data_IF_416969153947
#
_entry.id   IF_416969153947
#
_cell.length_a   1.000
_cell.length_b   1.000
_cell.length_c   1.000
_cell.angle_alpha   90.00
_cell.angle_beta   90.00
_cell.angle_gamma   90.00
#
_symmetry.space_group_name_H-M   'P 1'
#
loop_
_entity.id
_entity.type
_entity.pdbx_description
1 polymer ?
#
# COMPACT_ATOMS: atom_id res chain seq x y z
N UNK A 1 15.02 7.63 -59.06
CA UNK A 1 14.73 5.86 -58.72
C UNK A 1 14.71 5.88 -57.23
N UNK A 2 13.73 4.41 -56.43
CA UNK A 2 13.37 4.81 -55.69
C UNK A 2 13.13 4.52 -54.18
N UNK A 3 13.26 5.64 -53.10
CA UNK A 3 13.72 5.45 -51.79
C UNK A 3 12.78 3.86 -51.06
N UNK A 4 11.87 3.38 -52.07
CA UNK A 4 11.61 1.82 -51.59
C UNK A 4 12.36 1.04 -51.57
N UNK A 5 13.37 1.08 -52.33
CA UNK A 5 14.13 -0.08 -52.70
C UNK A 5 15.82 -0.03 -51.14
N UNK A 6 15.80 0.68 -50.94
CA UNK A 6 16.26 1.03 -49.33
C UNK A 6 16.03 0.08 -48.23
N UNK A 7 14.27 0.43 -48.20
CA UNK A 7 13.28 -0.40 -46.61
C UNK A 7 13.26 -2.06 -46.75
N UNK A 8 13.63 -2.04 -48.11
CA UNK A 8 13.31 -4.22 -48.31
C UNK A 8 14.88 -4.67 -48.47
N UNK A 9 16.14 -4.09 -48.42
CA UNK A 9 17.23 -4.59 -48.30
C UNK A 9 17.98 -4.44 -46.24
N UNK A 10 17.31 -3.44 -45.67
CA UNK A 10 17.18 -3.58 -44.22
C UNK A 10 15.81 -4.63 -43.33
N UNK A 11 15.16 -4.72 -44.24
CA UNK A 11 14.07 -5.68 -43.85
C UNK A 11 14.52 -7.35 -44.08
N UNK A 12 15.04 -7.61 -45.64
CA UNK A 12 16.15 -9.00 -45.80
C UNK A 12 16.98 -8.95 -44.43
N UNK A 13 17.66 -7.80 -44.18
CA UNK A 13 18.92 -8.46 -43.29
C UNK A 13 18.47 -8.78 -41.91
N UNK A 14 17.13 -8.03 -41.82
CA UNK A 14 16.27 -8.71 -39.82
C UNK A 14 15.84 -9.67 -40.15
N UNK A 15 15.74 -10.46 -41.10
CA UNK A 15 15.05 -12.14 -40.95
C UNK A 15 16.36 -12.93 -40.84
N UNK A 16 17.43 -13.05 -40.82
CA UNK A 16 18.11 -13.89 -40.13
C UNK A 16 18.82 -13.90 -38.57
N UNK A 17 18.41 -13.00 -37.89
CA UNK A 17 18.40 -13.42 -36.17
C UNK A 17 17.52 -14.12 -35.32
N UNK A 18 16.82 -15.06 -36.44
CA UNK A 18 15.90 -15.86 -35.56
C UNK A 18 16.73 -16.93 -35.43
N UNK A 19 17.30 -17.06 -34.17
CA UNK A 19 18.30 -18.21 -33.95
C UNK A 19 17.07 -19.57 -33.67
N UNK A 20 16.75 -20.31 -34.82
CA UNK A 20 16.21 -21.48 -34.79
C UNK A 20 16.54 -22.26 -33.29
N UNK A 21 16.15 -22.09 -32.26
CA UNK A 21 16.19 -23.02 -31.04
C UNK A 21 15.41 -24.03 -31.20
N UNK A 22 16.33 -25.35 -32.03
CA UNK A 22 15.58 -26.25 -32.13
C UNK A 22 15.27 -26.85 -30.54
N UNK A 23 13.95 -27.62 -30.74
CA UNK A 23 13.59 -28.24 -29.58
C UNK A 23 14.60 -29.40 -29.29
N UNK A 24 15.10 -28.74 -28.22
CA UNK A 24 15.82 -29.91 -27.14
C UNK A 24 14.59 -31.23 -27.00
N UNK A 25 15.04 -32.20 -27.83
CA UNK A 25 14.00 -32.95 -27.16
C UNK A 25 14.43 -33.34 -25.47
N UNK A 26 13.37 -32.92 -25.11
CA UNK A 26 13.59 -33.45 -23.16
C UNK A 26 13.66 -34.40 -23.28
N UNK A 27 14.62 -35.45 -23.13
CA UNK A 27 14.19 -36.83 -22.58
C UNK A 27 13.55 -36.61 -21.41
N UNK A 28 12.20 -37.32 -21.69
CA UNK A 28 11.46 -37.15 -20.56
C UNK A 28 12.08 -38.30 -19.46
N UNK A 29 13.19 -37.92 -18.71
CA UNK A 29 13.46 -38.66 -17.24
C UNK A 29 12.11 -38.81 -16.63
N UNK A 30 11.86 -39.88 -16.24
CA UNK A 30 10.82 -39.59 -15.34
C UNK A 30 11.17 -39.19 -13.66
N UNK A 31 10.50 -38.11 -13.91
CA UNK A 31 10.66 -36.62 -12.58
C UNK A 31 10.48 -37.78 -11.21
N UNK A 32 11.61 -38.29 -10.25
CA UNK A 32 11.61 -39.21 -9.27
C UNK A 32 10.77 -37.76 -8.69
N UNK A 33 9.83 -37.75 -7.32
CA UNK A 33 9.05 -36.41 -6.64
C UNK A 33 10.30 -35.86 -5.97
N UNK A 34 10.36 -34.66 -6.34
CA UNK A 34 11.36 -33.86 -5.43
C UNK A 34 10.68 -33.35 -4.34
N UNK A 35 11.64 -34.34 -3.39
CA UNK A 35 11.29 -33.72 -1.82
C UNK A 35 11.68 -32.20 -1.24
N UNK A 36 12.21 -31.72 -2.33
CA UNK A 36 12.08 -29.98 -1.83
C UNK A 36 12.32 -29.11 -3.00
N UNK A 37 11.00 -28.25 -2.88
CA UNK A 37 11.10 -27.08 -3.97
C UNK A 37 12.02 -26.67 -4.33
N UNK A 38 12.59 -25.96 -5.44
CA UNK A 38 13.41 -25.21 -5.77
C UNK A 38 12.98 -23.75 -5.35
N UNK A 39 11.85 -23.67 -5.06
CA UNK A 39 11.35 -22.13 -3.90
C UNK A 39 11.62 -22.28 -2.78
N UNK A 40 11.70 -23.64 -2.28
CA UNK A 40 12.63 -23.19 -0.67
C UNK A 40 13.68 -23.68 -0.60
N UNK A 41 14.66 -23.88 -1.10
CA UNK A 41 16.14 -24.60 -1.42
C UNK A 41 17.19 -23.00 -2.32
N UNK A 42 16.49 -22.30 -3.25
CA UNK A 42 16.61 -21.54 -3.67
C UNK A 42 15.83 -19.74 -3.83
N UNK A 43 15.34 -19.75 -2.66
CA UNK A 43 14.68 -18.82 -2.47
C UNK A 43 14.71 -17.29 -3.18
N UNK A 44 16.46 -16.80 -2.43
CA UNK A 44 16.82 -15.71 -2.91
C UNK A 44 17.22 -15.97 -4.31
N UNK A 45 17.26 -16.85 -5.30
CA UNK A 45 17.04 -16.73 -6.63
C UNK A 45 15.59 -16.12 -7.00
N UNK A 46 14.85 -16.53 -6.54
CA UNK A 46 13.10 -16.20 -6.91
C UNK A 46 12.90 -15.42 -6.08
N UNK A 47 12.73 -14.71 -5.29
CA UNK A 47 12.41 -13.81 -4.51
C UNK A 47 11.74 -12.43 -5.32
N UNK A 48 10.76 -11.70 -5.86
CA UNK A 48 10.68 -10.51 -6.06
C UNK A 48 10.48 -10.81 -7.73
N UNK A 49 11.05 -11.86 -8.31
CA UNK A 49 10.44 -12.32 -9.77
C UNK A 49 9.01 -12.78 -10.30
N UNK A 50 8.22 -12.43 -11.07
CA UNK A 50 6.88 -12.69 -11.53
C UNK A 50 7.15 -14.67 -11.82
N UNK A 51 5.96 -15.08 -11.35
CA UNK A 51 6.13 -16.99 -11.50
C UNK A 51 4.69 -17.17 -11.93
N UNK A 52 4.59 -18.11 -12.90
CA UNK A 52 3.55 -18.96 -13.46
C UNK A 52 3.60 -20.07 -12.80
N UNK A 53 2.39 -19.85 -11.60
CA UNK A 53 2.06 -21.51 -11.12
C UNK A 53 1.39 -22.36 -12.15
N UNK A 54 2.19 -23.46 -12.39
CA UNK A 54 1.44 -24.14 -13.43
C UNK A 54 0.94 -25.50 -12.54
N UNK A 55 -0.20 -24.72 -12.33
CA UNK A 55 -1.14 -26.61 -11.55
C UNK A 55 -1.53 -27.68 -12.30
N UNK A 56 -1.15 -28.66 -11.53
CA UNK A 56 -1.46 -30.04 -12.28
C UNK A 56 -2.54 -30.29 -12.34
N UNK A 57 -3.50 -30.91 -13.13
CA UNK A 57 -4.96 -31.28 -13.58
C UNK A 57 -5.39 -32.56 -12.09
N UNK A 58 -4.06 -32.68 -11.17
CA UNK A 58 -4.78 -33.83 -10.35
C UNK A 58 -4.52 -32.34 -8.64
N UNK A 59 -4.32 -31.00 -8.87
CA UNK A 59 -3.86 -30.24 -7.71
C UNK A 59 -5.69 -30.10 -7.18
N UNK A 60 -5.83 -30.22 -6.14
CA UNK A 60 -7.07 -29.76 -5.66
C UNK A 60 -7.85 -28.36 -6.32
N UNK A 61 -6.46 -27.83 -6.00
CA UNK A 61 -6.64 -25.85 -7.11
C UNK A 61 -7.13 -25.89 -8.20
N UNK A 62 -6.99 -27.27 -9.10
CA UNK A 62 -6.88 -26.98 -10.47
C UNK A 62 -8.57 -27.51 -10.84
N UNK A 63 -9.82 -27.96 -9.98
CA UNK A 63 -10.84 -28.67 -9.82
C UNK A 63 -11.84 -27.30 -9.62
N UNK A 64 -10.84 -26.25 -8.53
CA UNK A 64 -11.87 -24.99 -7.67
C UNK A 64 -11.51 -23.65 -8.72
N UNK A 65 -11.66 -24.13 -10.57
CA UNK A 65 -11.27 -22.55 -11.49
C UNK A 65 -12.48 -21.57 -10.95
N UNK A 66 -12.68 -21.48 -9.68
CA UNK A 66 -12.63 -20.14 -9.13
C UNK A 66 -11.46 -19.34 -8.49
N UNK A 67 -11.74 -18.26 -8.95
CA UNK A 67 -10.51 -17.14 -8.78
C UNK A 67 -10.24 -16.78 -6.95
N UNK A 68 -9.13 -17.10 -6.76
CA UNK A 68 -9.06 -16.71 -4.98
C UNK A 68 -9.42 -16.03 -4.33
N UNK A 69 -9.70 -15.45 -5.35
CA UNK A 69 -10.07 -13.60 -4.69
C UNK A 69 -9.07 -12.92 -3.95
N UNK A 70 -7.90 -13.09 -4.32
CA UNK A 70 -6.67 -12.79 -3.61
C UNK A 70 -6.87 -11.13 -3.95
N UNK A 71 -7.16 -10.71 -5.20
CA UNK A 71 -6.94 -9.25 -6.16
C UNK A 71 -8.41 -8.48 -5.14
N UNK A 72 -9.13 -9.06 -4.60
CA UNK A 72 -10.48 -8.47 -3.81
C UNK A 72 -10.03 -8.78 -2.28
N UNK A 73 -9.01 -9.01 -1.83
CA UNK A 73 -8.21 -9.28 -0.70
C UNK A 73 -7.63 -7.73 -0.03
N UNK A 74 -8.11 -7.30 0.91
CA UNK A 74 -7.30 -5.88 2.01
C UNK A 74 -6.05 -6.93 2.29
N UNK A 75 -5.32 -7.80 2.58
CA UNK A 75 -4.24 -8.25 2.75
C UNK A 75 -3.46 -9.04 1.93
N UNK A 76 -3.72 -9.35 0.63
CA UNK A 76 -3.24 -9.66 0.03
C UNK A 76 -3.14 -8.51 -1.02
N UNK A 77 -3.85 -7.37 -0.98
CA UNK A 77 -3.40 -6.23 -1.96
C UNK A 77 -2.44 -5.22 -1.40
N UNK A 78 -2.17 -5.70 0.20
CA UNK A 78 -1.42 -4.41 1.03
C UNK A 78 0.08 -5.65 0.53
N UNK A 79 0.33 -6.82 1.02
CA UNK A 79 1.06 -7.45 1.16
C UNK A 79 1.76 -7.38 -0.75
N UNK A 80 1.37 -7.45 -2.02
CA UNK A 80 1.09 -7.05 -3.19
C UNK A 80 1.90 -5.50 -3.47
N UNK A 81 2.05 -4.78 -2.74
CA UNK A 81 2.37 -3.36 -2.86
C UNK A 81 3.76 -3.69 -3.33
N UNK A 82 4.30 -2.85 -4.27
CA UNK A 82 6.53 -2.21 -4.03
C UNK A 82 6.92 -2.38 -2.69
N UNK A 83 7.76 -3.21 -2.57
CA UNK A 83 8.80 -3.35 -1.59
C UNK A 83 9.40 -2.08 -1.50
N UNK A 84 9.40 -1.40 0.05
CA UNK A 84 10.28 0.04 -0.12
C UNK A 84 11.48 -0.29 1.30
N UNK A 85 12.31 0.62 1.14
CA UNK A 85 12.72 0.27 1.95
C UNK A 85 12.77 1.44 3.23
N UNK A 86 12.34 1.10 4.80
CA UNK A 86 12.18 1.79 5.84
C UNK A 86 13.32 2.75 5.74
N UNK A 87 13.33 4.26 5.90
CA UNK A 87 14.33 4.50 6.24
C UNK A 87 15.06 4.92 8.10
N UNK A 88 14.28 4.41 8.81
CA UNK A 88 14.80 4.28 10.01
C UNK A 88 14.65 3.27 10.55
N UNK A 89 14.10 2.28 10.03
CA UNK A 89 14.39 1.03 10.56
C UNK A 89 15.09 0.09 9.76
N UNK A 90 15.63 0.54 8.51
CA UNK A 90 16.15 -0.23 7.61
C UNK A 90 15.91 -1.62 7.11
N UNK A 91 14.42 -1.64 7.39
CA UNK A 91 13.68 -2.99 6.92
C UNK A 91 13.09 -2.73 4.69
N UNK A 92 12.90 -3.81 4.81
CA UNK A 92 12.11 -3.63 3.36
C UNK A 92 10.86 -4.05 4.12
N UNK A 93 9.84 -3.10 3.46
CA UNK A 93 8.43 -3.58 3.99
C UNK A 93 7.39 -2.68 2.71
N UNK A 94 6.26 -3.19 2.67
CA UNK A 94 5.52 -3.15 1.53
C UNK A 94 5.04 -1.68 1.72
N UNK A 95 5.03 -0.70 0.24
CA UNK A 95 4.85 0.50 0.20
C UNK A 95 3.68 1.11 1.06
N UNK A 96 2.21 0.15 1.26
CA UNK A 96 1.27 0.27 1.56
C UNK A 96 0.74 0.08 3.25
N UNK A 97 2.22 -0.23 4.12
CA UNK A 97 2.36 -0.13 5.15
C UNK A 97 3.25 0.97 5.94
N UNK A 98 3.48 1.76 4.87
CA UNK A 98 4.08 2.82 5.47
C UNK A 98 4.19 4.06 5.14
N UNK A 99 4.11 5.21 5.80
CA UNK A 99 4.00 6.92 5.26
C UNK A 99 5.16 6.98 4.45
N UNK A 100 4.45 7.79 3.39
CA UNK A 100 5.83 8.56 2.45
C UNK A 100 5.78 9.74 2.76
N UNK A 101 7.02 10.14 2.92
CA UNK A 101 7.38 11.61 3.37
C UNK A 101 7.99 12.45 1.80
N UNK A 102 7.52 13.25 2.01
CA UNK A 102 8.27 14.30 0.91
C UNK A 102 8.44 15.53 1.58
N UNK A 103 10.11 16.18 1.34
CA UNK A 103 10.29 17.71 1.61
C UNK A 103 9.34 18.46 0.67
N UNK A 104 8.52 19.47 1.25
CA UNK A 104 8.26 20.61 0.53
C UNK A 104 8.71 21.88 1.28
N UNK A 105 8.64 22.87 0.00
CA UNK A 105 8.95 24.21 0.83
C UNK A 105 7.52 24.70 1.30
N UNK A 106 7.58 25.54 2.71
CA UNK A 106 6.62 25.87 3.23
C UNK A 106 7.04 27.54 2.77
N UNK A 107 5.30 27.36 2.24
CA UNK A 107 5.40 29.44 1.67
C UNK A 107 4.79 30.09 3.70
N UNK A 108 5.61 30.08 4.41
CA UNK A 108 5.16 31.21 5.75
C UNK A 108 4.62 32.47 4.87
N UNK A 109 3.12 32.82 5.42
CA UNK A 109 2.55 34.01 4.48
C UNK A 109 3.55 35.11 5.18
N UNK A 110 3.04 36.41 3.88
CA UNK A 110 3.78 37.72 4.48
C UNK A 110 3.75 38.52 5.63
N UNK A 111 4.97 38.01 6.18
CA UNK A 111 4.92 39.26 7.33
C UNK A 111 5.96 40.55 7.02
N UNK A 112 5.53 41.63 7.17
CA UNK A 112 6.75 42.85 6.59
C UNK A 112 8.02 42.89 7.31
N UNK A 113 9.04 42.03 6.88
CA UNK A 113 10.40 42.23 7.74
C UNK A 113 11.49 42.08 6.58
N UNK A 114 12.07 42.82 6.34
CA UNK A 114 13.21 42.72 4.97
C UNK A 114 14.30 41.89 5.43
N UNK A 115 14.09 41.00 6.23
CA UNK A 115 15.40 39.99 6.83
C UNK A 115 15.29 38.69 6.34
N UNK A 116 16.35 38.61 4.95
CA UNK A 116 16.15 37.21 4.40
C UNK A 116 14.81 36.07 4.51
N UNK A 117 14.15 36.01 4.00
CA UNK A 117 13.18 34.72 3.12
C UNK A 117 13.75 33.62 3.49
N UNK A 118 14.23 32.64 4.47
CA UNK A 118 14.87 31.56 4.76
C UNK A 118 13.75 30.78 4.38
N UNK A 119 13.71 30.30 2.92
CA UNK A 119 13.07 29.05 2.59
C UNK A 119 12.54 28.04 3.28
N UNK A 120 11.92 28.04 4.31
CA UNK A 120 12.19 26.86 5.40
C UNK A 120 11.50 25.92 4.80
N UNK A 121 12.27 24.07 4.45
CA UNK A 121 11.65 23.15 3.91
C UNK A 121 11.10 22.12 5.13
N UNK A 122 10.16 21.99 4.84
CA UNK A 122 9.32 20.52 5.82
C UNK A 122 9.17 19.31 5.25
N UNK A 123 9.69 18.26 5.99
CA UNK A 123 9.42 17.08 5.73
C UNK A 123 7.21 16.43 6.19
N UNK A 124 6.92 16.56 4.68
CA UNK A 124 5.38 16.20 5.06
C UNK A 124 4.82 15.01 4.84
N UNK A 125 4.08 14.41 5.50
CA UNK A 125 3.45 12.91 4.94
C UNK A 125 2.54 13.11 3.45
N UNK A 126 2.72 12.08 2.84
CA UNK A 126 1.47 12.55 1.24
C UNK A 126 0.53 11.36 1.43
N UNK A 127 -0.09 11.93 1.94
CA UNK A 127 -1.87 10.46 1.52
C UNK A 127 -1.50 10.05 0.43
N UNK A 128 -1.96 10.46 -0.43
CA UNK A 128 -1.88 10.06 -1.77
C UNK A 128 -0.70 10.30 -2.74
N UNK A 129 -0.75 9.52 -3.77
CA UNK A 129 0.19 9.02 -4.61
C UNK A 129 0.45 10.40 -5.98
N UNK A 130 1.57 11.29 -4.95
CA UNK A 130 2.28 12.28 -6.01
C UNK A 130 2.96 11.77 -6.55
N UNK A 131 3.27 12.14 -7.85
CA UNK A 131 4.51 11.86 -8.46
C UNK A 131 5.55 12.39 -8.90
N UNK A 132 5.61 13.88 -8.31
CA UNK A 132 6.18 14.88 -8.40
C UNK A 132 7.15 14.60 -7.54
N UNK A 133 9.02 14.70 -7.53
CA UNK A 133 9.93 15.14 -6.66
C UNK A 133 10.02 13.59 -5.98
N UNK A 134 10.96 13.84 -4.91
CA UNK A 134 11.93 12.30 -4.09
C UNK A 134 10.80 12.23 -3.16
N UNK A 135 10.58 11.32 -2.69
CA UNK A 135 10.18 9.97 -1.67
C UNK A 135 10.81 9.51 -0.34
N UNK A 136 10.72 9.54 0.73
CA UNK A 136 11.38 8.76 2.05
C UNK A 136 10.15 7.85 2.36
N UNK A 137 10.51 6.89 2.89
CA UNK A 137 9.52 6.06 3.46
C UNK A 137 9.70 5.61 4.76
N UNK A 138 8.59 5.66 5.82
CA UNK A 138 8.90 5.49 6.85
C UNK A 138 7.90 4.40 7.70
N UNK A 139 8.29 3.88 8.72
CA UNK A 139 7.00 2.72 9.18
C UNK A 139 5.72 3.42 9.48
N UNK A 140 4.56 3.10 9.50
CA UNK A 140 3.08 3.55 9.96
C UNK A 140 2.85 2.84 11.22
N UNK A 141 3.84 3.03 12.07
CA UNK A 141 4.13 2.84 13.72
C UNK A 141 4.06 4.08 14.42
N UNK A 142 2.84 4.46 15.07
CA UNK A 142 4.04 5.61 16.34
C UNK A 142 4.82 5.37 17.18
N UNK A 143 4.78 4.23 17.79
CA UNK A 143 5.89 3.90 18.57
C UNK A 143 7.28 3.83 18.19
N UNK A 144 7.24 3.15 17.35
CA UNK A 144 8.38 3.16 16.20
C UNK A 144 9.14 4.35 15.86
N UNK A 145 8.00 5.33 15.70
CA UNK A 145 8.70 6.35 15.11
C UNK A 145 8.85 7.45 16.20
N UNK A 146 8.52 7.62 17.24
CA UNK A 146 8.85 7.97 18.88
C UNK A 146 9.89 7.41 19.74
N UNK A 147 10.25 6.55 19.62
CA UNK A 147 11.57 5.35 19.68
C UNK A 147 12.70 6.12 19.32
N UNK A 148 12.54 6.34 17.57
CA UNK A 148 13.74 6.23 16.48
C UNK A 148 13.57 8.16 16.37
N UNK A 149 13.14 8.75 17.43
CA UNK A 149 13.01 10.57 17.13
C UNK A 149 14.44 10.93 17.15
N UNK A 150 15.47 10.72 17.40
CA UNK A 150 16.74 10.86 17.28
C UNK A 150 17.49 10.40 16.07
N UNK A 151 16.71 9.57 15.67
CA UNK A 151 16.87 9.74 14.05
C UNK A 151 16.08 10.38 13.12
N UNK A 152 15.88 11.43 13.68
CA UNK A 152 14.33 11.79 12.62
C UNK A 152 15.57 12.16 10.83
N UNK A 153 17.31 13.02 11.43
CA UNK A 153 17.18 13.00 9.94
C UNK A 153 17.38 11.90 8.87
N UNK A 154 17.58 10.36 9.36
CA UNK A 154 17.19 9.96 8.45
C UNK A 154 15.81 9.28 7.72
N UNK A 155 14.76 10.32 8.32
CA UNK A 155 13.73 9.93 7.18
C UNK A 155 13.73 10.93 6.32
N UNK A 156 14.78 11.83 5.84
CA UNK A 156 14.76 12.81 4.62
C UNK A 156 15.24 11.81 3.23
N UNK A 157 14.97 12.01 2.40
CA UNK A 157 15.03 11.42 1.11
C UNK A 157 16.68 11.32 0.75
N UNK A 158 17.05 10.32 0.30
CA UNK A 158 18.44 9.91 0.32
C UNK A 158 19.10 11.39 -0.64
N UNK A 159 18.35 11.54 -1.49
CA UNK A 159 18.28 13.52 -1.88
C UNK A 159 18.98 13.94 -1.36
N UNK A 160 18.73 13.92 -0.45
CA UNK A 160 18.49 15.29 0.19
C UNK A 160 18.92 15.33 1.54
N UNK A 161 19.78 14.43 2.07
CA UNK A 161 20.58 14.10 3.13
C UNK A 161 21.69 13.81 2.43
N UNK A 162 22.19 13.51 1.29
CA UNK A 162 23.52 13.48 0.56
C UNK A 162 24.03 14.47 -0.04
N UNK A 163 22.87 15.57 -0.43
CA UNK A 163 22.91 16.64 -1.57
C UNK A 163 24.02 17.59 -1.13
N UNK A 164 25.47 17.22 -1.64
CA UNK A 164 26.29 18.22 -1.89
C UNK A 164 26.31 18.96 -2.86
N UNK A 165 25.25 18.92 -3.72
CA UNK A 165 24.44 20.15 -5.00
C UNK A 165 23.27 20.80 -4.23
N UNK A 166 23.80 22.14 -3.97
CA UNK A 166 23.18 23.59 -3.88
C UNK A 166 22.02 24.26 -3.82
N UNK A 167 21.29 22.97 -3.64
CA UNK A 167 19.52 23.28 -3.49
C UNK A 167 19.05 23.23 -1.87
N UNK A 168 19.64 22.37 -1.37
CA UNK A 168 18.93 22.38 -0.25
C UNK A 168 19.91 21.87 1.27
N UNK A 169 20.38 22.56 2.25
CA UNK A 169 21.00 21.78 3.24
C UNK A 169 19.98 21.49 3.97
N UNK A 170 20.59 19.83 4.50
CA UNK A 170 19.65 19.43 5.27
C UNK A 170 19.61 19.73 6.78
N UNK A 171 20.36 20.81 7.21
CA UNK A 171 20.10 21.76 8.56
C UNK A 171 18.79 23.18 7.84
N UNK A 172 18.41 23.15 6.66
CA UNK A 172 17.21 24.27 6.62
C UNK A 172 16.08 23.03 6.73
N UNK A 173 16.23 21.98 6.52
CA UNK A 173 14.58 21.23 7.09
C UNK A 173 13.96 20.77 8.73
N UNK A 174 13.27 21.50 8.75
CA UNK A 174 12.67 21.15 9.99
C UNK A 174 12.07 19.94 10.05
N UNK A 175 12.67 18.76 11.04
CA UNK A 175 11.69 17.37 10.79
C UNK A 175 11.19 17.44 11.86
N UNK A 176 10.03 17.39 12.18
CA UNK A 176 9.53 17.03 13.89
C UNK A 176 8.63 16.16 13.33
N UNK A 177 8.81 14.86 14.15
CA UNK A 177 8.20 13.38 14.10
C UNK A 177 6.60 13.63 14.46
N UNK A 178 6.36 13.98 15.53
CA UNK A 178 5.15 14.27 16.00
C UNK A 178 4.17 15.24 15.42
N UNK A 179 5.05 16.07 14.45
CA UNK A 179 4.03 17.18 13.61
C UNK A 179 3.38 16.29 12.24
N UNK A 180 4.55 15.57 11.60
CA UNK A 180 4.49 14.50 11.16
C UNK A 180 3.25 13.60 10.73
N UNK A 181 3.60 12.84 12.10
CA UNK A 181 2.26 11.61 13.02
C UNK A 181 0.95 12.28 12.68
N UNK A 182 0.78 13.40 13.33
CA UNK A 182 -0.57 14.24 13.32
C UNK A 182 -1.27 14.61 12.15
N UNK A 183 -0.34 15.34 11.22
CA UNK A 183 -0.20 15.63 10.38
C UNK A 183 -1.06 14.59 9.06
N UNK A 184 -0.29 13.18 9.44
CA UNK A 184 -0.71 12.11 8.50
C UNK A 184 -1.99 11.65 8.69
N UNK A 185 -2.12 11.14 10.51
CA UNK A 185 -3.49 11.08 11.11
C UNK A 185 -4.43 11.69 10.41
N UNK A 186 -4.08 13.41 10.66
CA UNK A 186 -5.57 14.36 9.89
C UNK A 186 -5.54 14.11 7.89
N UNK A 187 -4.89 13.81 7.31
CA UNK A 187 -4.55 13.97 6.14
C UNK A 187 -5.73 12.10 5.84
N UNK A 188 -5.16 11.29 6.45
CA UNK A 188 -5.66 9.86 6.20
C UNK A 188 -7.76 10.27 7.36
N UNK A 189 -7.50 10.82 7.60
CA UNK A 189 -9.22 11.43 8.30
C UNK A 189 -9.78 12.19 7.37
N UNK A 190 -9.22 13.00 6.59
CA UNK A 190 -9.47 14.05 5.65
C UNK A 190 -9.79 13.15 4.33
N UNK A 191 -9.01 11.58 4.05
CA UNK A 191 -9.23 10.64 2.85
C UNK A 191 -10.41 10.32 3.50
N UNK A 192 -10.43 9.79 4.34
CA UNK A 192 -11.93 8.83 4.63
C UNK A 192 -12.77 9.77 4.44
N UNK A 193 -13.23 10.88 4.98
CA UNK A 193 -14.21 11.69 5.18
C UNK A 193 -15.07 11.89 3.97
N UNK A 194 -13.97 12.20 2.88
CA UNK A 194 -13.65 12.34 1.13
C UNK A 194 -14.59 11.30 0.89
N UNK A 195 -13.97 10.42 0.78
CA UNK A 195 -14.43 8.86 0.34
C UNK A 195 -15.82 8.35 0.80
N UNK A 196 -16.18 8.49 2.07
CA UNK A 196 -17.34 8.45 3.03
C UNK A 196 -18.57 9.10 2.69
N UNK A 197 -18.21 10.51 2.53
CA UNK A 197 -19.45 11.43 1.58
C UNK A 197 -19.32 10.93 0.12
N UNK A 198 -18.76 10.16 -1.17
CA UNK A 198 -18.66 9.82 -2.15
C UNK A 198 -19.35 8.44 -2.39
N UNK A 199 -18.91 7.82 -1.12
CA UNK A 199 -20.04 6.64 -1.41
C UNK A 199 -21.14 6.69 -0.89
N UNK A 200 -22.60 6.60 -1.57
CA UNK A 200 -23.73 6.54 -0.47
C UNK A 200 -23.77 5.24 -0.01
N UNK A 201 -23.29 4.46 1.42
CA UNK A 201 -23.11 4.20 2.16
C UNK A 201 -24.11 2.59 2.38
N UNK A 202 -24.39 1.76 1.63
CA UNK A 202 -25.20 0.98 1.91
C UNK A 202 -25.24 0.44 2.97
N UNK A 203 -26.52 0.90 3.24
CA UNK A 203 -26.88 0.17 5.33
C UNK A 203 -27.14 -1.12 4.93
N UNK A 204 -26.91 -2.08 4.16
CA UNK A 204 -27.50 -3.30 3.54
C UNK A 204 -26.63 -4.72 3.15
N UNK A 205 -25.71 -4.91 3.69
CA UNK A 205 -25.16 -6.44 2.87
C UNK A 205 -26.07 -6.92 1.79
N UNK A 206 -25.43 -6.43 0.27
CA UNK A 206 -25.92 -7.50 -0.47
C UNK A 206 -25.88 -8.95 -0.76
N UNK A 207 -26.30 -9.38 -0.75
CA UNK A 207 -26.40 -10.98 -1.13
C UNK A 207 -25.73 -11.27 -2.51
N UNK A 208 -24.46 -11.80 -2.17
CA UNK A 208 -23.36 -12.35 -3.40
C UNK A 208 -22.92 -11.76 -3.76
N UNK A 209 -21.30 -12.23 -3.80
CA UNK A 209 -20.63 -13.21 -4.82
C UNK A 209 -19.43 -13.77 -3.94
N UNK A 210 -18.09 -13.02 -3.03
CA UNK A 210 -16.96 -13.81 -3.10
C UNK A 210 -16.51 -13.44 -1.52
N UNK A 211 -16.27 -14.33 -0.70
CA UNK A 211 -15.79 -14.31 0.92
C UNK A 211 -15.00 -13.13 1.32
N UNK A 212 -13.88 -12.78 0.07
CA UNK A 212 -12.66 -11.67 0.57
C UNK A 212 -12.73 -10.75 0.33
N UNK A 213 -14.02 -10.37 -0.50
CA UNK A 213 -14.05 -8.80 -0.66
C UNK A 213 -15.09 -7.77 0.72
N UNK A 214 -15.15 -8.53 1.52
CA UNK A 214 -16.20 -7.71 2.62
C UNK A 214 -15.87 -7.26 3.59
N UNK A 215 -15.51 -6.08 4.11
CA UNK A 215 -14.82 -5.21 4.51
C UNK A 215 -16.10 -4.45 5.55
N UNK A 216 -16.16 -5.13 6.90
CA UNK A 216 -17.43 -4.01 7.42
C UNK A 216 -16.53 -2.83 8.45
N UNK A 217 -16.81 -2.29 8.45
CA UNK A 217 -16.36 -0.70 9.61
C UNK A 217 -17.55 -0.03 10.42
N UNK A 218 -17.09 -0.67 11.76
CA UNK A 218 -17.62 -0.38 12.69
C UNK A 218 -16.88 0.79 13.89
N UNK A 219 -17.88 0.76 14.71
CA UNK A 219 -17.43 1.55 16.20
C UNK A 219 -18.05 0.58 17.35
N UNK A 220 -17.35 -0.11 17.74
CA UNK A 220 -17.50 -1.01 19.30
C UNK A 220 -16.67 -0.38 20.46
N UNK A 221 -17.08 -0.27 21.65
CA UNK A 221 -15.74 0.20 22.56
C UNK A 221 -15.77 -1.14 23.24
N UNK A 222 -16.49 -2.30 22.90
CA UNK A 222 -16.32 -3.82 23.69
C UNK A 222 -15.66 -4.56 22.78
N UNK A 223 -15.48 -4.40 21.36
CA UNK A 223 -14.24 -5.36 20.91
C UNK A 223 -13.20 -5.54 21.24
N UNK A 224 -12.11 -5.77 21.88
CA UNK A 224 -10.71 -5.95 22.11
C UNK A 224 -10.06 -5.43 20.96
N UNK A 225 -10.15 -5.92 19.58
CA UNK A 225 -9.58 -5.70 18.13
C UNK A 225 -9.47 -4.29 17.65
N UNK A 226 -8.70 -4.21 16.86
CA UNK A 226 -8.76 -2.91 15.70
C UNK A 226 -9.42 -3.81 15.03
N UNK A 227 -9.05 -4.50 14.28
CA UNK A 227 -9.06 -5.62 13.35
C UNK A 227 -9.12 -7.22 13.39
N UNK A 228 -10.63 -7.68 13.05
CA UNK A 228 -11.06 -8.91 13.45
C UNK A 228 -10.90 -9.38 11.97
N UNK A 229 -10.61 -10.86 11.62
CA UNK A 229 -11.18 -11.64 10.64
C UNK A 229 -11.67 -13.10 11.28
N UNK A 230 -13.28 -12.56 11.20
CA UNK A 230 -14.42 -13.64 11.82
C UNK A 230 -15.02 -14.50 10.95
N UNK A 231 -15.94 -15.26 11.07
CA UNK A 231 -17.14 -16.08 10.70
C UNK A 231 -18.08 -14.68 10.04
N UNK A 232 -18.73 -14.84 9.24
CA UNK A 232 -19.94 -14.16 8.90
C UNK A 232 -20.86 -14.56 9.56
N UNK A 233 -21.61 -13.35 10.19
CA UNK A 233 -22.71 -13.93 11.64
C UNK A 233 -24.14 -14.41 10.27
N UNK A 234 -24.24 -14.19 9.42
CA UNK A 234 -25.61 -14.84 8.79
C UNK A 234 -25.59 -16.16 8.15
N UNK A 235 -24.36 -16.87 8.56
CA UNK A 235 -24.39 -18.43 8.25
C UNK A 235 -23.41 -18.75 7.16
N UNK A 236 -22.63 -19.51 7.69
CA UNK A 236 -21.65 -20.15 6.07
C UNK A 236 -19.54 -19.28 6.42
N UNK A 237 -19.18 -20.70 5.68
CA UNK A 237 -17.84 -20.50 5.79
C UNK A 237 -16.98 -19.20 5.71
N UNK A 238 -18.06 -18.18 5.54
CA UNK A 238 -17.57 -17.01 5.00
C UNK A 238 -16.64 -16.27 6.01
N UNK A 239 -15.69 -15.57 5.50
CA UNK A 239 -14.52 -15.07 6.76
C UNK A 239 -14.96 -13.53 6.70
N UNK A 240 -15.49 -12.30 6.99
CA UNK A 240 -15.32 -11.17 7.12
C UNK A 240 -14.10 -10.58 7.97
N UNK A 241 -13.60 -9.61 7.30
CA UNK A 241 -12.69 -8.08 7.78
C UNK A 241 -13.95 -7.18 8.47
N UNK A 242 -13.57 -7.27 10.04
CA UNK A 242 -14.04 -6.15 10.86
C UNK A 242 -12.69 -5.12 11.28
N UNK A 243 -12.99 -3.99 10.49
CA UNK A 243 -11.84 -2.60 11.17
C UNK A 243 -13.04 -1.96 12.19
N UNK A 244 -12.53 -1.87 13.36
CA UNK A 244 -13.29 -1.32 14.23
C UNK A 244 -12.11 0.22 15.01
N UNK A 245 -13.01 1.07 14.84
CA UNK A 245 -12.85 2.56 14.64
C UNK A 245 -12.85 3.29 16.36
N UNK A 246 -12.77 2.52 17.25
CA UNK A 246 -12.86 2.63 18.33
C UNK A 246 -11.76 3.43 19.40
N UNK A 247 -10.28 3.24 18.55
CA UNK A 247 -9.42 4.49 18.75
C UNK A 247 -9.55 5.49 18.40
N UNK A 248 -10.50 5.86 17.73
CA UNK A 248 -10.29 7.40 17.42
C UNK A 248 -11.61 8.13 18.06
N UNK A 249 -12.00 7.39 19.37
CA UNK A 249 -12.99 8.02 20.25
C UNK A 249 -14.40 8.39 19.64
N UNK A 250 -15.15 9.05 20.33
CA UNK A 250 -16.34 8.91 19.96
C UNK A 250 -16.60 10.28 19.41
N UNK A 251 -15.65 11.39 19.83
CA UNK A 251 -15.69 12.66 19.68
C UNK A 251 -15.49 13.01 18.02
N UNK A 252 -14.70 12.25 17.34
CA UNK A 252 -13.89 11.96 15.98
C UNK A 252 -14.13 11.58 15.19
N UNK A 253 -14.91 10.45 15.62
CA UNK A 253 -15.94 9.86 14.75
C UNK A 253 -16.99 10.44 14.18
N UNK A 254 -17.57 10.56 15.37
CA UNK A 254 -19.01 11.88 15.46
C UNK A 254 -19.34 12.79 14.47
N UNK A 255 -17.85 13.47 14.21
CA UNK A 255 -17.05 14.84 13.27
C UNK A 255 -17.53 13.60 12.02
N UNK A 256 -17.03 12.77 11.99
CA UNK A 256 -16.28 11.96 10.70
C UNK A 256 -17.77 11.54 9.46
N UNK A 257 -18.12 10.92 10.35
CA UNK A 257 -19.59 9.41 10.15
C UNK A 257 -21.12 9.70 10.92
N UNK A 258 -20.86 10.96 11.69
CA UNK A 258 -22.29 11.75 12.32
C UNK A 258 -22.79 10.85 13.44
N UNK A 259 -22.82 11.40 14.81
CA UNK A 259 -23.50 11.06 15.73
C UNK A 259 -24.46 9.69 16.36
N UNK A 260 -24.81 9.66 14.82
CA UNK A 260 -25.84 8.13 14.56
C UNK A 260 -25.21 6.85 14.37
N UNK A 261 -23.96 7.37 13.56
CA UNK A 261 -23.40 5.94 13.66
C UNK A 261 -22.87 5.36 14.91
N UNK A 262 -22.58 6.25 15.73
CA UNK A 262 -21.71 5.87 16.99
C UNK A 262 -22.23 5.84 18.03
N UNK A 263 -23.40 5.71 17.97
CA UNK A 263 -24.54 6.26 19.41
C UNK A 263 -25.44 4.67 18.65
N UNK A 264 -25.84 4.48 17.33
CA UNK A 264 -26.77 2.95 16.92
C UNK A 264 -25.91 2.09 16.64
N UNK A 265 -24.56 2.13 16.82
CA UNK A 265 -23.93 0.52 16.80
C UNK A 265 -23.70 0.25 15.48
N UNK A 266 -23.99 1.25 14.60
CA UNK A 266 -24.41 1.15 12.73
C UNK A 266 -22.94 0.45 12.41
N UNK A 267 -23.05 -0.47 11.28
CA UNK A 267 -22.12 -0.87 10.60
C UNK A 267 -22.40 -0.56 9.12
N UNK A 268 -20.86 -0.22 8.71
CA UNK A 268 -21.05 0.00 7.29
C UNK A 268 -20.32 -0.97 6.75
N UNK A 269 -21.06 -1.40 5.61
CA UNK A 269 -20.20 -2.09 4.71
C UNK A 269 -20.03 -1.51 3.56
N UNK A 270 -18.18 -2.30 3.31
CA UNK A 270 -17.64 -2.03 2.17
C UNK A 270 -17.49 -2.68 1.28
N UNK A 271 -16.99 -2.97 -0.20
CA UNK A 271 -16.28 -4.06 -0.79
C UNK A 271 -15.35 -3.25 -0.94
N UNK A 272 -14.23 -4.21 -1.15
CA UNK A 272 -12.37 -4.13 -1.04
C UNK A 272 -12.78 -3.52 -2.92
N UNK A 273 -13.07 -4.50 -3.91
CA UNK A 273 -13.08 -4.03 -5.70
C UNK A 273 -13.90 -2.72 -5.30
N UNK A 274 -14.62 -2.23 -4.75
CA UNK A 274 -15.24 -0.72 -5.04
C UNK A 274 -14.56 0.56 -3.99
N UNK A 275 -14.28 0.50 -2.78
CA UNK A 275 -13.79 0.94 -1.83
C UNK A 275 -12.41 0.58 -1.20
N UNK A 276 -11.30 0.03 -2.29
CA UNK A 276 -9.65 0.00 -1.82
C UNK A 276 -9.37 0.94 -1.45
N UNK A 277 -9.57 1.99 -1.88
CA UNK A 277 -8.68 3.34 -1.33
C UNK A 277 -9.22 4.04 0.21
N UNK A 278 -10.60 3.53 0.19
CA UNK A 278 -11.26 4.01 1.41
C UNK A 278 -10.74 2.58 2.47
N UNK A 279 -10.65 1.83 2.69
CA UNK A 279 -10.27 0.70 3.36
C UNK A 279 -9.07 0.70 3.75
N UNK A 280 -8.04 0.91 2.78
CA UNK A 280 -6.57 1.20 2.79
C UNK A 280 -6.29 2.41 3.42
N UNK A 281 -7.33 3.22 3.45
CA UNK A 281 -6.73 4.42 4.20
C UNK A 281 -7.18 4.32 5.74
N UNK A 282 -8.56 3.53 6.15
CA UNK A 282 -8.66 2.81 7.85
C UNK A 282 -8.02 2.14 7.72
N UNK A 283 -7.51 1.22 7.30
CA UNK A 283 -5.94 0.32 7.94
C UNK A 283 -4.98 0.79 8.29
N UNK A 284 -4.17 1.79 7.28
CA UNK A 284 -3.38 2.86 7.48
C UNK A 284 -3.59 3.48 8.94
N UNK A 285 -5.06 4.27 9.10
CA UNK A 285 -5.28 4.91 10.30
C UNK A 285 -5.16 3.83 11.94
N UNK A 286 -5.58 3.08 11.18
CA UNK A 286 -5.69 1.71 12.79
C UNK A 286 -4.68 1.66 13.11
N UNK A 287 -3.72 1.00 11.68
CA UNK A 287 -1.84 0.56 12.08
C UNK A 287 -0.94 1.61 12.63
N UNK A 288 -2.00 3.30 12.62
CA UNK A 288 -0.87 4.54 13.44
C UNK A 288 -0.88 4.27 14.97
N UNK A 289 -1.96 3.34 15.60
CA UNK A 289 -2.99 3.94 16.90
C UNK A 289 -1.79 2.54 17.98
N UNK A 290 -1.31 1.60 17.11
CA UNK A 290 -0.62 0.34 17.72
C UNK A 290 0.92 0.83 17.85
#
# INVERSE_FOLDING_TARGET
MSLKSKRSELLASASNLYVKLRPKKCSQTSISPIDTTPLVTNFAKWSGKRKLLLLTKNSSLYNETKPMGLDCNLFASLLSSPMRCDKIAKLKTPQDMLIKLKVRQSKTAEVDSPQKQIDSFNLLPVVKSDKIGQSSYVTNNLRALENDAKKANNALPTSVRNSTMRSIESSEIKVDITSIIANNKQGLLNLIKKELKKHQVAEREPLLETTNDVVFLVFDDKLDNDIEIGPSKEGGERKTITLNLKNLGHSELGRIMGADFVEGGRRIFLRFSQHQELIIAVYKLLAVSH
#
